data_IF_465505973108
#
_entry.id   IF_465505973108
#
_cell.length_a   1.000
_cell.length_b   1.000
_cell.length_c   1.000
_cell.angle_alpha   90.00
_cell.angle_beta   90.00
_cell.angle_gamma   90.00
#
_symmetry.space_group_name_H-M   'P 1'
#
loop_
_entity.id
_entity.type
_entity.pdbx_description
1 polymer ?
#
# COMPACT_ATOMS: atom_id res chain seq x y z
N UNK A 1 -17.31 20.21 -30.49
CA UNK A 1 -16.17 18.94 -30.80
C UNK A 1 -15.29 18.59 -29.96
N UNK A 2 -14.48 20.09 -29.46
CA UNK A 2 -13.37 19.91 -28.90
C UNK A 2 -13.31 19.04 -27.54
N UNK A 3 -14.66 19.12 -26.58
CA UNK A 3 -14.75 18.54 -25.50
C UNK A 3 -14.70 17.21 -25.44
N UNK A 4 -15.33 16.66 -26.77
CA UNK A 4 -15.01 14.64 -26.80
C UNK A 4 -13.43 15.23 -27.12
N UNK A 5 -12.70 15.10 -27.88
CA UNK A 5 -11.27 15.28 -28.48
C UNK A 5 -10.54 15.50 -26.93
N UNK A 6 -11.27 16.48 -26.38
CA UNK A 6 -10.14 16.87 -24.85
C UNK A 6 -10.31 15.43 -24.04
N UNK A 7 -11.81 14.76 -24.20
CA UNK A 7 -11.37 13.51 -22.83
C UNK A 7 -11.24 12.54 -23.61
N UNK A 8 -11.46 12.04 -25.05
CA UNK A 8 -10.47 11.19 -25.49
C UNK A 8 -9.37 11.21 -25.09
N UNK A 9 -8.48 11.93 -25.35
CA UNK A 9 -7.06 12.71 -25.12
C UNK A 9 -7.01 12.25 -23.84
N UNK A 10 -7.53 12.90 -22.97
CA UNK A 10 -7.31 12.90 -21.28
C UNK A 10 -7.37 11.35 -21.02
N UNK A 11 -8.10 10.56 -21.55
CA UNK A 11 -8.43 8.89 -21.18
C UNK A 11 -7.38 8.08 -21.62
N UNK A 12 -6.77 8.44 -23.09
CA UNK A 12 -5.70 8.17 -23.61
C UNK A 12 -3.82 8.24 -23.08
N UNK A 13 -4.08 9.52 -22.48
CA UNK A 13 -3.13 9.86 -21.76
C UNK A 13 -2.81 9.05 -20.35
N UNK A 14 -3.93 8.93 -19.62
CA UNK A 14 -4.17 8.00 -18.54
C UNK A 14 -3.79 6.80 -19.09
N UNK A 15 -4.49 6.16 -19.74
CA UNK A 15 -4.18 4.38 -19.88
C UNK A 15 -2.68 4.55 -20.66
N UNK A 16 -1.87 5.47 -21.42
CA UNK A 16 -0.52 5.25 -21.63
C UNK A 16 0.55 5.74 -19.84
N UNK A 17 -0.04 6.23 -19.31
CA UNK A 17 1.08 6.89 -18.24
C UNK A 17 0.35 5.33 -17.46
N UNK A 18 -0.43 4.73 -17.03
CA UNK A 18 -0.85 3.78 -16.16
C UNK A 18 0.12 2.60 -17.15
N UNK A 19 -0.15 1.84 -18.00
CA UNK A 19 0.65 0.93 -18.75
C UNK A 19 2.24 1.44 -18.85
N UNK A 20 2.64 2.16 -19.10
CA UNK A 20 4.18 3.41 -19.12
C UNK A 20 4.38 2.93 -17.55
N UNK A 21 3.93 3.05 -16.52
CA UNK A 21 4.38 2.77 -15.31
C UNK A 21 4.67 1.39 -14.64
N UNK A 22 3.62 0.68 -15.25
CA UNK A 22 4.19 -0.75 -14.61
C UNK A 22 4.85 -1.42 -15.95
N UNK A 23 5.24 -1.01 -16.74
CA UNK A 23 6.18 -1.67 -17.77
C UNK A 23 7.50 -1.10 -17.41
N UNK A 24 7.41 0.73 -17.00
CA UNK A 24 8.57 0.91 -16.39
C UNK A 24 9.44 0.90 -14.82
N UNK A 25 8.46 0.12 -14.51
CA UNK A 25 8.57 0.07 -12.99
C UNK A 25 8.93 -1.54 -12.93
N UNK A 26 8.77 -2.28 -13.63
CA UNK A 26 8.62 -3.84 -14.10
C UNK A 26 10.21 -3.94 -14.51
N UNK A 27 10.53 -2.74 -15.79
CA UNK A 27 12.22 -3.16 -16.09
C UNK A 27 13.02 -2.43 -15.09
N UNK A 28 12.28 -1.68 -14.27
CA UNK A 28 13.79 -1.10 -13.08
C UNK A 28 13.79 -2.08 -11.78
N UNK A 29 12.53 -2.42 -11.50
CA UNK A 29 12.74 -3.83 -10.81
C UNK A 29 13.98 -4.75 -11.50
N UNK A 30 13.85 -5.41 -12.90
CA UNK A 30 14.13 -6.21 -13.24
C UNK A 30 15.84 -5.59 -13.76
N UNK A 31 15.73 -4.64 -13.39
CA UNK A 31 17.26 -3.98 -14.02
C UNK A 31 17.81 -4.37 -12.81
N UNK A 32 17.55 -3.44 -11.19
CA UNK A 32 17.96 -3.16 -9.85
C UNK A 32 18.11 -5.15 -9.59
N UNK A 33 17.46 -6.07 -10.32
CA UNK A 33 17.96 -7.63 -10.25
C UNK A 33 19.03 -7.85 -10.61
N UNK A 34 19.15 -7.96 -11.75
CA UNK A 34 19.91 -7.68 -12.98
C UNK A 34 21.64 -7.59 -12.16
N UNK A 35 21.47 -6.03 -11.71
CA UNK A 35 22.69 -5.32 -11.25
C UNK A 35 22.90 -5.54 -9.82
N UNK A 36 21.81 -5.98 -8.83
CA UNK A 36 22.28 -5.42 -7.54
C UNK A 36 22.94 -6.99 -7.09
N UNK A 37 23.63 -6.71 -5.93
CA UNK A 37 23.80 -7.84 -5.08
C UNK A 37 23.18 -9.31 -4.92
N UNK A 38 23.94 -10.27 -4.66
CA UNK A 38 22.61 -11.76 -4.03
C UNK A 38 22.73 -11.00 -2.81
N UNK A 39 21.37 -10.86 -2.03
CA UNK A 39 21.14 -10.61 -0.67
C UNK A 39 20.73 -12.04 -0.47
N UNK A 40 21.12 -13.03 0.69
CA UNK A 40 21.06 -14.00 1.54
C UNK A 40 19.53 -13.79 1.49
N UNK A 41 19.16 -14.98 1.67
CA UNK A 41 17.59 -15.29 2.34
C UNK A 41 16.53 -14.90 1.64
N UNK A 42 16.25 -14.83 0.11
CA UNK A 42 15.20 -14.69 -0.43
C UNK A 42 14.90 -13.26 -0.45
N UNK A 43 15.60 -12.12 0.32
CA UNK A 43 15.41 -10.84 0.51
C UNK A 43 15.71 -10.09 -1.37
N UNK A 44 15.99 -10.78 -1.88
CA UNK A 44 16.20 -9.94 -3.35
C UNK A 44 15.02 -10.36 -4.08
N UNK A 45 14.11 -11.65 -3.80
CA UNK A 45 13.14 -11.80 -4.59
C UNK A 45 11.73 -11.32 -3.73
N UNK A 46 12.20 -10.91 -2.58
CA UNK A 46 10.92 -10.20 -1.67
C UNK A 46 11.10 -8.65 -2.40
N UNK A 47 12.10 -7.64 -2.66
CA UNK A 47 12.39 -6.50 -2.82
C UNK A 47 12.08 -6.57 -4.10
N UNK A 48 12.06 -7.28 -5.15
CA UNK A 48 11.22 -7.31 -6.96
C UNK A 48 10.34 -7.25 -6.72
N UNK A 49 8.93 -8.17 -5.77
CA UNK A 49 7.97 -8.02 -5.58
C UNK A 49 7.37 -6.88 -4.92
N UNK A 50 8.10 -6.58 -4.15
CA UNK A 50 7.58 -5.09 -3.49
C UNK A 50 7.64 -3.91 -4.70
N UNK A 51 8.69 -3.95 -5.24
CA UNK A 51 8.88 -2.90 -6.08
C UNK A 51 7.49 -3.41 -7.36
N UNK A 52 8.31 -3.96 -7.88
CA UNK A 52 6.98 -4.69 -8.88
C UNK A 52 5.78 -4.52 -8.76
N UNK A 53 5.06 -4.66 -7.61
CA UNK A 53 3.77 -4.25 -6.95
C UNK A 53 3.28 -3.31 -6.92
N UNK A 54 4.31 -2.00 -6.20
CA UNK A 54 4.12 -0.67 -5.97
C UNK A 54 4.01 -0.15 -7.48
N UNK A 55 4.85 -0.34 -8.51
CA UNK A 55 4.36 -0.40 -9.81
C UNK A 55 2.74 -0.61 -10.37
N UNK A 56 2.78 -2.00 -10.25
CA UNK A 56 1.40 -2.12 -10.75
C UNK A 56 0.10 -1.52 -9.88
N UNK A 57 0.51 -0.85 -8.83
CA UNK A 57 -0.95 -0.48 -8.13
C UNK A 57 -0.77 1.19 -8.80
N UNK A 58 0.30 1.72 -8.79
CA UNK A 58 0.25 2.80 -9.24
C UNK A 58 -0.40 2.89 -10.70
N UNK A 59 -0.11 2.02 -11.80
CA UNK A 59 -0.38 1.79 -13.10
C UNK A 59 -2.30 1.25 -12.91
N UNK A 60 -2.64 0.57 -11.64
CA UNK A 60 -3.93 0.56 -11.71
C UNK A 60 -4.66 1.87 -10.92
N UNK A 61 -4.04 2.46 -10.51
CA UNK A 61 -5.06 4.15 -9.62
C UNK A 61 -5.03 4.74 -11.34
N UNK A 62 -4.07 5.05 -12.31
CA UNK A 62 -3.94 5.70 -13.78
C UNK A 62 -5.13 5.04 -14.80
N UNK A 63 -4.98 3.72 -14.88
CA UNK A 63 -5.94 2.89 -15.44
C UNK A 63 -7.37 3.24 -14.93
N UNK A 64 -7.38 3.10 -13.70
CA UNK A 64 -9.11 3.54 -13.03
C UNK A 64 -9.77 4.95 -13.58
N UNK A 65 -8.73 5.93 -13.39
CA UNK A 65 -8.96 6.95 -13.84
C UNK A 65 -9.27 7.18 -15.26
N UNK A 66 -8.32 6.46 -16.24
CA UNK A 66 -8.70 6.75 -17.81
C UNK A 66 -9.88 5.71 -17.97
N UNK A 67 -10.48 4.77 -17.25
CA UNK A 67 -11.76 3.64 -17.41
C UNK A 67 -12.92 4.85 -16.94
N UNK A 68 -13.16 5.34 -15.82
CA UNK A 68 -13.79 6.16 -15.55
C UNK A 68 -14.08 7.45 -16.79
N UNK A 69 -12.66 8.07 -16.97
CA UNK A 69 -13.04 8.93 -18.36
C UNK A 69 -13.97 8.95 -19.54
N UNK A 70 -13.84 7.10 -19.71
CA UNK A 70 -13.89 7.04 -20.90
C UNK A 70 -15.90 6.46 -20.65
N UNK A 71 -16.12 6.38 -19.98
CA UNK A 71 -17.12 5.86 -19.23
C UNK A 71 -18.50 6.80 -19.10
N UNK A 72 -17.97 7.68 -18.69
CA UNK A 72 -18.41 9.73 -19.02
C UNK A 72 -18.95 9.91 -20.30
N UNK A 73 -17.62 9.51 -20.91
CA UNK A 73 -17.97 10.24 -22.17
C UNK A 73 -18.36 9.65 -23.51
N UNK A 74 -19.02 8.85 -23.46
CA UNK A 74 -20.17 7.62 -24.22
C UNK A 74 -21.60 8.43 -24.39
N UNK A 75 -22.16 8.62 -25.27
CA UNK A 75 -23.87 8.87 -25.16
C UNK A 75 -24.14 7.65 -24.71
N UNK A 76 -25.39 7.52 -24.26
CA UNK A 76 -26.16 6.34 -23.24
C UNK A 76 -27.06 5.66 -24.63
N UNK A 77 -26.01 4.53 -25.33
CA UNK A 77 -26.73 3.49 -26.05
C UNK A 77 -27.03 2.29 -25.70
N UNK A 78 -27.72 1.64 -25.72
CA UNK A 78 -27.46 -0.18 -25.23
C UNK A 78 -26.53 -0.28 -25.79
N UNK A 79 -26.21 -0.30 -26.90
CA UNK A 79 -25.01 -1.39 -27.49
C UNK A 79 -24.00 -0.74 -27.17
N UNK A 80 -23.45 1.06 -26.71
CA UNK A 80 -22.44 0.98 -25.63
C UNK A 80 -22.52 0.88 -24.66
N UNK A 81 -23.52 0.74 -24.24
CA UNK A 81 -23.61 0.45 -22.51
C UNK A 81 -22.90 -0.87 -22.67
N UNK A 82 -23.34 -1.63 -23.37
CA UNK A 82 -22.87 -2.84 -23.42
C UNK A 82 -21.60 -3.66 -23.59
N UNK A 83 -21.30 -2.94 -24.47
CA UNK A 83 -19.36 -2.63 -24.55
C UNK A 83 -19.04 -2.40 -23.47
N UNK A 84 -19.16 -0.86 -23.21
CA UNK A 84 -18.81 -0.30 -22.05
C UNK A 84 -18.80 -1.42 -20.79
N UNK A 85 -19.71 -1.93 -20.33
CA UNK A 85 -19.73 -2.87 -19.57
C UNK A 85 -19.21 -4.30 -19.33
N UNK A 86 -19.14 -4.85 -20.76
CA UNK A 86 -18.04 -6.27 -20.75
C UNK A 86 -16.60 -5.41 -20.51
N UNK A 87 -15.85 -4.01 -21.14
CA UNK A 87 -14.86 -3.99 -20.68
C UNK A 87 -14.59 -3.60 -18.96
N UNK A 88 -15.56 -2.83 -18.80
CA UNK A 88 -15.45 -2.86 -17.09
C UNK A 88 -15.45 -4.14 -16.08
N UNK A 89 -16.03 -4.96 -16.85
CA UNK A 89 -16.27 -6.44 -16.05
C UNK A 89 -14.70 -7.56 -16.35
N UNK A 90 -14.40 -7.19 -17.42
CA UNK A 90 -13.15 -7.95 -18.20
C UNK A 90 -11.88 -6.89 -16.73
N UNK A 91 -11.91 -5.77 -16.77
CA UNK A 91 -11.13 -5.31 -16.09
C UNK A 91 -11.16 -5.59 -14.84
N UNK A 92 -12.66 -5.50 -13.84
CA UNK A 92 -12.42 -5.87 -12.90
C UNK A 92 -12.00 -7.28 -12.06
N UNK A 93 -12.14 -7.90 -13.39
CA UNK A 93 -11.86 -9.35 -13.00
C UNK A 93 -10.55 -10.01 -13.18
N UNK A 94 -9.85 -9.26 -13.93
CA UNK A 94 -8.38 -9.50 -14.59
C UNK A 94 -8.00 -8.64 -13.01
N UNK A 95 -7.93 -7.12 -12.56
CA UNK A 95 -7.48 -6.99 -12.04
C UNK A 95 -7.86 -7.21 -10.44
N UNK A 96 -9.15 -8.33 -10.08
CA UNK A 96 -8.74 -8.89 -9.13
C UNK A 96 -8.49 -10.33 -8.88
N UNK A 97 -8.42 -10.95 -10.45
CA UNK A 97 -7.55 -11.85 -10.21
C UNK A 97 -5.82 -11.94 -9.99
N UNK A 98 -5.35 -11.00 -10.47
CA UNK A 98 -3.88 -10.74 -10.14
C UNK A 98 -3.54 -9.96 -8.84
N UNK A 99 -4.50 -9.66 -8.13
CA UNK A 99 -4.23 -9.17 -6.73
C UNK A 99 -4.56 -9.99 -5.67
N UNK A 100 -5.86 -11.07 -5.78
CA UNK A 100 -5.28 -12.10 -5.08
C UNK A 100 -4.34 -13.77 -5.17
N UNK A 101 -4.27 -13.77 -6.43
CA UNK A 101 -2.86 -14.57 -6.89
C UNK A 101 -1.51 -13.68 -6.11
N UNK A 102 -1.35 -12.46 -6.29
CA UNK A 102 -0.49 -11.43 -6.22
C UNK A 102 0.22 -11.88 -4.51
N UNK A 103 -1.16 -11.36 -3.61
CA UNK A 103 -1.29 -11.25 -2.34
C UNK A 103 -1.79 -12.62 -1.34
N UNK A 104 -2.05 -13.61 -1.74
CA UNK A 104 -2.67 -14.91 -1.45
C UNK A 104 -4.02 -15.07 -0.80
N UNK A 105 -4.33 -13.82 -0.32
CA UNK A 105 -5.29 -13.22 0.19
C UNK A 105 -6.50 -13.01 -0.22
N UNK A 106 -7.89 -12.71 -0.16
CA UNK A 106 -8.66 -12.16 -0.54
C UNK A 106 -9.17 -10.95 0.12
N UNK A 107 -9.28 -9.95 -0.45
CA UNK A 107 -9.61 -8.29 -0.37
C UNK A 107 -10.88 -7.86 0.57
N UNK A 108 -11.48 -8.90 1.16
CA UNK A 108 -11.92 -8.43 2.26
C UNK A 108 -11.71 -9.37 3.66
N UNK A 109 -10.63 -9.70 3.13
CA UNK A 109 -9.83 -10.12 4.64
C UNK A 109 -9.40 -9.23 5.83
N UNK A 110 -10.08 -9.37 6.49
CA UNK A 110 -9.35 -7.73 7.59
C UNK A 110 -7.66 -7.80 7.13
N UNK A 111 -7.07 -6.84 7.18
CA UNK A 111 -5.77 -6.41 7.42
C UNK A 111 -5.68 -6.67 9.15
N UNK A 112 -5.11 -8.00 9.57
CA UNK A 112 -4.82 -7.66 11.40
C UNK A 112 -3.72 -6.02 11.44
N UNK A 113 -4.60 -4.91 11.24
CA UNK A 113 -3.26 -3.36 11.66
C UNK A 113 -3.19 -4.11 13.20
N UNK A 114 -1.89 -4.28 13.33
CA UNK A 114 -1.05 -4.10 14.21
C UNK A 114 -1.95 -3.57 15.63
N UNK A 115 -1.87 -4.62 16.07
CA UNK A 115 -2.03 -4.84 18.02
C UNK A 115 -0.39 -4.28 18.25
N UNK A 116 -0.38 -3.06 17.68
CA UNK A 116 0.38 -2.20 18.63
C UNK A 116 -0.09 -0.91 19.29
N UNK A 117 -0.68 -1.47 20.32
CA UNK A 117 -1.03 -0.57 20.79
C UNK A 117 0.09 -0.20 22.34
N UNK A 118 0.55 0.64 22.06
CA UNK A 118 1.68 0.70 23.03
C UNK A 118 1.36 -0.02 24.49
N UNK A 119 2.16 -0.77 24.67
CA UNK A 119 2.21 -1.29 26.80
C UNK A 119 1.57 0.07 26.78
N UNK A 120 1.11 -0.03 28.31
CA UNK A 120 0.73 1.24 28.80
C UNK A 120 2.37 0.99 29.46
N UNK A 121 2.43 2.07 29.94
CA UNK A 121 3.70 2.45 30.38
C UNK A 121 4.04 1.78 31.47
N UNK A 122 4.85 0.67 31.68
CA UNK A 122 5.17 0.18 32.65
C UNK A 122 5.81 1.05 33.48
N UNK A 123 5.40 1.56 34.87
CA UNK A 123 5.53 2.46 35.92
C UNK A 123 7.06 2.45 35.78
N UNK A 124 7.82 3.49 36.25
CA UNK A 124 9.57 3.38 36.08
C UNK A 124 9.86 2.78 37.41
N UNK A 125 11.03 1.62 37.35
CA UNK A 125 11.15 1.27 38.91
C UNK A 125 10.89 1.83 40.03
N UNK A 126 10.11 1.27 41.17
CA UNK A 126 10.23 2.58 42.05
C UNK A 126 11.53 2.95 42.63
N UNK A 127 11.84 4.17 42.40
CA UNK A 127 13.28 4.39 43.19
C UNK A 127 13.41 4.37 43.83
N UNK A 128 14.55 3.17 44.73
CA UNK A 128 14.87 2.80 46.05
C UNK A 128 14.50 3.68 47.05
N UNK A 129 13.44 3.15 47.86
CA UNK A 129 13.14 4.38 49.00
C UNK A 129 14.14 4.50 50.12
N UNK A 130 14.70 5.86 49.82
CA UNK A 130 15.35 6.59 50.88
C UNK A 130 14.39 6.96 52.00
N UNK A 131 14.50 6.27 52.84
CA UNK A 131 13.49 6.40 54.56
C UNK A 131 13.75 7.89 54.28
N UNK A 132 12.64 8.81 55.19
CA UNK A 132 12.59 10.06 54.96
C UNK A 132 14.11 10.19 56.64
N UNK A 133 14.60 10.92 56.62
CA UNK A 133 15.69 11.36 57.49
C UNK A 133 14.51 11.92 58.91
N UNK A 134 15.30 11.17 59.86
CA UNK A 134 14.66 10.98 60.87
C UNK A 134 14.43 12.55 61.24
N UNK A 135 13.51 13.13 62.49
CA UNK A 135 12.79 14.19 62.92
C UNK A 135 14.23 15.20 63.77
N UNK A 136 14.42 15.81 63.99
CA UNK A 136 15.94 16.41 64.53
C UNK A 136 15.68 15.90 66.00
N UNK A 137 14.37 15.55 66.43
CA UNK A 137 14.50 15.31 68.10
C UNK A 137 14.38 13.73 68.56
N UNK A 138 14.57 13.27 67.20
CA UNK A 138 14.61 11.26 67.05
C UNK A 138 15.53 10.72 68.76
N UNK A 139 15.68 10.35 69.67
CA UNK A 139 16.50 9.93 70.22
C UNK A 139 17.89 8.88 69.75
N UNK A 140 19.40 9.40 69.80
CA UNK A 140 19.92 8.78 69.36
C UNK A 140 19.82 7.09 70.14
N UNK A 141 20.42 6.47 69.50
CA UNK A 141 20.04 4.79 69.35
C UNK A 141 21.56 4.55 70.32
N UNK A 142 21.53 4.15 71.58
CA UNK A 142 21.87 3.71 72.81
C UNK A 142 22.73 2.60 72.39
N UNK A 143 24.38 2.30 72.00
CA UNK A 143 24.82 1.04 71.11
C UNK A 143 25.14 -0.05 72.37
N UNK A 144 24.57 -1.23 72.91
CA UNK A 144 24.92 -2.32 73.35
C UNK A 144 26.12 -3.02 72.76
#
# INVERSE_FOLDING_TARGET
MEARFLVSLAAELMEWAGVGSMVLGALFALWMLATGKRLPGGETYRRFRLNLGRAILLGLEFLVAADIIRTVSQRPTLEGVLVLGLIVLIRTFLSFTLTVELEGRWPWQPREEESTAPAPPTSPPASPHHPAPPPPDAPRPVKH
#
